data_IF_693653940223
#
_entry.id   IF_693653940223
#
_cell.length_a   1.000
_cell.length_b   1.000
_cell.length_c   1.000
_cell.angle_alpha   90.00
_cell.angle_beta   90.00
_cell.angle_gamma   90.00
#
_symmetry.space_group_name_H-M   'P 1'
#
loop_
_entity.id
_entity.type
_entity.pdbx_description
1 polymer ?
#
# COMPACT_ATOMS: atom_id res chain seq x y z
N UNK A 1 -3.52 -25.21 53.48
CA UNK A 1 -4.22 -24.90 52.14
C UNK A 1 -4.58 -23.56 52.11
N UNK A 2 -4.32 -22.71 52.62
CA UNK A 2 -4.59 -21.30 52.11
C UNK A 2 -3.85 -20.85 51.12
N UNK A 3 -2.46 -21.32 51.73
CA UNK A 3 -1.18 -20.74 50.71
C UNK A 3 -1.43 -21.12 49.52
N UNK A 4 -1.89 -22.80 49.51
CA UNK A 4 -1.41 -23.12 47.74
C UNK A 4 -2.66 -22.42 46.86
N UNK A 5 -3.74 -22.36 47.08
CA UNK A 5 -5.07 -21.47 47.27
C UNK A 5 -4.79 -20.57 46.33
N UNK A 6 -4.24 -18.86 47.14
CA UNK A 6 -3.18 -18.35 46.64
C UNK A 6 -2.36 -18.16 45.10
N UNK A 7 -1.81 -19.34 45.37
CA UNK A 7 -0.42 -19.39 43.99
C UNK A 7 -1.28 -19.88 43.52
N UNK A 8 -2.01 -20.83 43.21
CA UNK A 8 -3.12 -21.89 41.74
C UNK A 8 -3.77 -20.08 41.76
N UNK A 9 -4.24 -19.10 41.99
CA UNK A 9 -5.00 -18.09 41.80
C UNK A 9 -3.91 -17.28 41.49
N UNK A 10 -2.87 -16.51 41.50
CA UNK A 10 -2.20 -15.85 40.92
C UNK A 10 -1.36 -16.74 39.81
N UNK A 11 -1.14 -17.83 39.24
CA UNK A 11 -1.03 -18.48 37.98
C UNK A 11 -2.31 -18.82 37.20
N UNK A 12 -2.94 -18.77 37.69
CA UNK A 12 -4.27 -18.15 36.84
C UNK A 12 -4.81 -16.77 36.25
N UNK A 13 -3.79 -15.94 37.15
CA UNK A 13 -3.93 -14.71 36.52
C UNK A 13 -3.23 -14.12 35.23
N UNK A 14 -1.98 -15.03 35.73
CA UNK A 14 -1.18 -15.07 34.42
C UNK A 14 -1.30 -15.83 33.45
N UNK A 15 -1.84 -16.57 33.00
CA UNK A 15 -2.49 -17.34 31.63
C UNK A 15 -3.32 -16.54 31.28
N UNK A 16 -4.46 -15.53 31.87
CA UNK A 16 -5.13 -14.91 31.07
C UNK A 16 -4.88 -13.63 30.26
N UNK A 17 -3.63 -13.44 30.00
CA UNK A 17 -2.99 -12.23 29.60
C UNK A 17 -2.31 -12.47 28.27
N UNK A 18 -2.93 -13.28 27.29
CA UNK A 18 -2.51 -13.59 26.23
C UNK A 18 -3.41 -12.53 25.61
N UNK A 19 -2.99 -11.16 25.61
CA UNK A 19 -3.63 -11.01 24.08
C UNK A 19 -3.90 -11.22 23.09
N UNK A 20 -4.54 -11.98 22.48
CA UNK A 20 -5.12 -12.28 21.28
C UNK A 20 -5.09 -11.46 20.25
N UNK A 21 -4.33 -10.56 19.81
CA UNK A 21 -4.82 -9.70 18.79
C UNK A 21 -5.34 -10.63 18.04
N UNK A 22 -6.61 -9.83 18.09
CA UNK A 22 -7.71 -10.01 17.02
C UNK A 22 -7.60 -9.69 16.04
N UNK A 23 -7.08 -10.36 14.82
CA UNK A 23 -7.01 -10.51 13.82
C UNK A 23 -8.19 -9.67 12.88
N UNK A 24 -7.61 -8.05 12.53
CA UNK A 24 -8.53 -6.55 12.12
C UNK A 24 -8.79 -7.59 10.71
N UNK A 25 -8.29 -7.98 10.48
CA UNK A 25 -8.33 -8.24 8.42
C UNK A 25 -7.49 -8.59 7.83
N UNK A 26 -7.07 -8.61 6.46
CA UNK A 26 -6.10 -8.48 5.91
C UNK A 26 -5.68 -7.20 5.01
N UNK A 27 -4.78 -6.53 4.42
CA UNK A 27 -4.07 -5.40 3.74
C UNK A 27 -3.06 -6.13 2.27
N UNK A 28 -3.89 -5.70 1.18
CA UNK A 28 -2.60 -6.44 0.25
C UNK A 28 -1.80 -5.42 -0.37
N UNK A 29 -0.56 -6.07 -0.68
CA UNK A 29 0.32 -5.01 -0.82
C UNK A 29 0.98 -5.14 -2.16
N UNK A 30 0.81 -4.39 -2.87
CA UNK A 30 1.79 -5.01 -4.72
C UNK A 30 2.69 -4.30 -4.81
N UNK A 31 3.59 -5.19 -5.36
CA UNK A 31 5.02 -4.79 -5.54
C UNK A 31 5.21 -5.72 -6.88
N UNK A 32 6.62 -5.04 -7.21
CA UNK A 32 6.82 -4.98 -8.53
C UNK A 32 7.69 -6.63 -8.72
N UNK A 33 7.99 -6.83 -10.10
CA UNK A 33 8.60 -8.09 -9.79
C UNK A 33 10.36 -8.01 -11.25
N UNK A 34 9.83 -6.13 -11.37
CA UNK A 34 10.71 -5.22 -12.02
C UNK A 34 12.18 -5.32 -10.87
N UNK A 35 13.34 -6.17 -11.57
CA UNK A 35 14.60 -5.60 -11.20
C UNK A 35 15.06 -4.36 -11.97
N UNK A 36 15.40 -4.26 -13.64
CA UNK A 36 16.37 -2.86 -13.57
C UNK A 36 15.24 -1.96 -14.94
N UNK A 37 15.48 -1.15 -15.35
CA UNK A 37 14.35 -0.12 -16.51
C UNK A 37 14.84 -0.86 -17.75
N UNK A 38 15.59 -1.89 -17.84
CA UNK A 38 15.71 -2.47 -19.28
C UNK A 38 17.02 -2.05 -20.24
N UNK A 39 17.13 -0.94 -19.33
CA UNK A 39 18.54 -0.16 -20.39
C UNK A 39 20.16 -0.65 -19.80
N UNK A 40 21.38 -0.36 -20.84
CA UNK A 40 22.55 -0.81 -20.72
C UNK A 40 22.99 -0.86 -19.48
N UNK A 41 22.62 0.53 -18.76
CA UNK A 41 23.34 0.79 -17.21
C UNK A 41 22.79 0.39 -16.46
N UNK A 42 21.88 -0.47 -16.55
CA UNK A 42 20.88 -1.63 -15.58
C UNK A 42 20.31 -0.53 -14.68
N UNK A 43 20.24 0.60 -14.52
CA UNK A 43 19.21 1.69 -13.34
C UNK A 43 18.23 0.77 -12.74
N UNK A 44 18.49 0.51 -11.87
CA UNK A 44 17.60 -0.36 -10.48
C UNK A 44 16.18 0.50 -10.86
N UNK A 45 15.31 -0.72 -10.80
CA UNK A 45 13.84 -0.59 -10.95
C UNK A 45 12.47 -0.54 -10.33
N UNK A 46 13.44 -1.82 -9.19
CA UNK A 46 12.23 -2.59 -8.33
C UNK A 46 11.69 -1.78 -7.18
N UNK A 47 11.07 -2.18 -6.17
CA UNK A 47 10.56 -1.73 -5.11
C UNK A 47 11.00 -0.85 -3.88
N UNK A 48 10.79 0.27 -3.72
CA UNK A 48 11.86 1.44 -2.92
C UNK A 48 11.55 0.58 -1.10
N UNK A 49 12.96 0.17 -0.58
CA UNK A 49 12.13 -0.63 0.76
C UNK A 49 11.67 0.58 1.68
N UNK A 50 12.03 1.97 1.43
CA UNK A 50 11.45 2.68 2.53
C UNK A 50 10.00 3.21 2.07
N UNK A 51 9.36 2.60 1.02
CA UNK A 51 7.80 2.79 0.39
C UNK A 51 6.92 1.86 0.72
N UNK A 52 7.81 0.64 0.84
CA UNK A 52 6.66 -0.37 1.78
C UNK A 52 7.62 -0.90 3.06
N UNK A 53 8.47 -0.62 3.22
CA UNK A 53 8.35 -1.34 5.08
C UNK A 53 7.65 -0.70 5.63
N UNK A 54 7.78 0.10 6.08
CA UNK A 54 7.14 1.44 6.99
C UNK A 54 5.94 1.21 7.07
N UNK A 55 5.01 0.87 5.89
CA UNK A 55 3.80 0.97 5.52
C UNK A 55 3.54 -0.38 6.39
N UNK A 56 4.00 -1.52 5.72
CA UNK A 56 3.91 -2.77 6.46
C UNK A 56 4.33 -2.86 7.66
N UNK A 57 4.58 -2.24 8.27
CA UNK A 57 4.83 -2.34 9.89
C UNK A 57 3.87 -1.49 10.40
N UNK A 58 3.24 -0.29 9.81
CA UNK A 58 1.99 0.28 10.53
C UNK A 58 0.88 -0.62 10.28
N UNK A 59 0.87 -1.49 9.58
CA UNK A 59 -0.20 -2.20 8.93
C UNK A 59 -0.02 -3.45 10.16
N UNK A 60 1.03 -4.28 9.94
CA UNK A 60 0.99 -5.10 11.58
C UNK A 60 0.68 -4.80 12.36
N UNK A 61 1.49 -3.76 13.09
CA UNK A 61 1.45 -3.09 14.26
C UNK A 61 0.17 -2.62 14.86
N UNK A 62 -0.81 -2.71 13.46
CA UNK A 62 -2.48 -1.82 14.18
C UNK A 62 -3.23 -3.61 13.95
N UNK A 63 -2.80 -4.52 13.88
CA UNK A 63 -3.58 -6.24 14.09
C UNK A 63 -4.13 -6.64 12.64
N UNK A 64 -3.54 -6.20 11.74
CA UNK A 64 -3.82 -6.46 10.21
C UNK A 64 -2.46 -7.69 9.59
N UNK A 65 -3.21 -8.97 8.99
CA UNK A 65 -2.35 -9.44 7.78
C UNK A 65 -1.92 -8.92 7.16
N UNK A 66 -0.68 -8.64 6.31
CA UNK A 66 -0.38 -8.06 4.87
C UNK A 66 0.13 -9.64 4.08
N UNK A 67 -0.15 -9.33 3.36
CA UNK A 67 0.22 -10.48 1.81
C UNK A 67 0.89 -9.77 1.07
N UNK A 68 2.01 -10.16 -0.11
CA UNK A 68 2.45 -9.41 -1.26
C UNK A 68 1.77 -9.66 -2.17
N UNK A 69 1.77 -9.19 -3.26
CA UNK A 69 1.18 -10.06 -4.75
C UNK A 69 1.83 -9.14 -5.46
N UNK A 70 2.60 -9.78 -6.46
CA UNK A 70 3.28 -9.73 -7.73
C UNK A 70 2.50 -9.69 -8.94
N UNK A 71 3.01 -9.19 -10.35
CA UNK A 71 2.99 -9.57 -11.32
C UNK A 71 2.75 -11.24 -11.75
N UNK A 72 3.98 -11.57 -11.40
CA UNK A 72 4.50 -13.63 -11.47
C UNK A 72 4.41 -13.89 -10.17
N UNK A 73 4.52 -13.30 -8.98
CA UNK A 73 4.14 -14.42 -7.77
C UNK A 73 5.99 -14.28 -7.93
N UNK A 74 6.39 -15.09 -6.52
CA UNK A 74 7.55 -15.45 -5.76
C UNK A 74 8.57 -13.93 -5.61
N UNK A 75 9.92 -14.23 -5.60
CA UNK A 75 10.70 -13.64 -5.31
C UNK A 75 10.62 -12.16 -5.58
N UNK A 76 10.73 -10.94 -5.06
CA UNK A 76 10.23 -9.40 -5.80
C UNK A 76 11.86 -8.14 -4.95
N UNK A 77 12.27 -7.65 -6.07
CA UNK A 77 13.41 -6.53 -5.42
C UNK A 77 13.19 -5.65 -5.29
N UNK A 78 14.24 -5.26 -3.88
CA UNK A 78 13.94 -4.41 -3.54
C UNK A 78 15.30 -3.12 -3.34
N UNK A 79 15.27 -1.71 -3.90
CA UNK A 79 16.72 -1.08 -3.48
C UNK A 79 17.02 -1.16 -1.67
N UNK A 80 18.34 -1.11 -1.68
CA UNK A 80 18.02 -1.27 0.13
C UNK A 80 18.40 0.66 0.31
N UNK A 81 17.49 0.08 1.58
CA UNK A 81 17.43 1.40 2.27
C UNK A 81 18.48 1.68 3.31
N UNK A 82 19.25 2.70 3.20
CA UNK A 82 20.60 2.88 4.16
C UNK A 82 20.46 3.72 5.42
N UNK A 83 19.11 3.82 5.77
CA UNK A 83 18.45 4.42 7.13
C UNK A 83 18.40 3.09 8.53
N UNK A 84 18.16 2.36 7.95
CA UNK A 84 18.16 1.20 8.75
C UNK A 84 16.54 1.11 9.53
N UNK A 85 16.13 1.67 9.77
CA UNK A 85 14.49 1.42 9.96
C UNK A 85 13.89 0.13 9.70
N UNK A 86 14.23 0.10 8.46
CA UNK A 86 14.01 -0.82 7.20
C UNK A 86 13.94 -2.25 7.73
N UNK A 87 15.48 -2.03 8.52
CA UNK A 87 15.95 -3.56 9.36
C UNK A 87 15.20 -4.15 9.95
N UNK A 88 14.28 -3.51 11.07
CA UNK A 88 13.91 -3.83 11.97
C UNK A 88 12.41 -4.42 11.57
N UNK A 89 11.84 -4.01 10.67
CA UNK A 89 10.69 -4.73 10.31
C UNK A 89 11.03 -6.07 9.05
N UNK A 90 11.93 -5.94 8.70
CA UNK A 90 12.65 -7.13 7.74
C UNK A 90 12.81 -8.05 8.84
N UNK A 91 13.83 -7.90 10.07
CA UNK A 91 14.11 -8.77 10.69
C UNK A 91 13.28 -9.51 11.65
N UNK A 92 12.28 -8.73 11.84
CA UNK A 92 10.78 -8.82 13.62
C UNK A 92 9.57 -9.67 12.89
N UNK A 93 9.41 -9.04 11.78
CA UNK A 93 8.01 -9.22 11.50
C UNK A 93 7.42 -9.45 10.08
N UNK A 94 8.61 -10.58 9.78
CA UNK A 94 8.45 -11.96 8.58
C UNK A 94 7.96 -10.96 7.33
N UNK A 95 8.43 -10.04 7.32
CA UNK A 95 8.62 -9.15 5.96
C UNK A 95 9.15 -10.10 4.52
N UNK A 96 10.43 -10.11 5.40
CA UNK A 96 11.10 -10.98 4.59
C UNK A 96 10.73 -12.94 3.76
N UNK A 97 8.95 -13.15 4.36
CA UNK A 97 8.69 -14.46 3.65
C UNK A 97 7.59 -13.67 2.64
N UNK A 98 7.45 -12.67 3.07
CA UNK A 98 6.34 -12.00 1.50
C UNK A 98 7.56 -11.31 0.31
N UNK A 99 8.59 -10.85 0.65
CA UNK A 99 9.37 -10.74 0.05
C UNK A 99 9.77 -11.70 -1.11
N UNK A 100 10.16 -13.14 -0.38
CA UNK A 100 10.37 -14.28 -1.44
C UNK A 100 9.19 -15.12 -1.84
N UNK A 101 8.29 -15.03 -1.54
CA UNK A 101 6.75 -15.49 -1.47
C UNK A 101 5.74 -14.58 -2.32
N UNK A 102 6.09 -13.54 -2.89
CA UNK A 102 4.66 -13.01 -3.31
C UNK A 102 3.93 -13.55 -3.66
N UNK A 103 2.53 -13.56 -3.79
CA UNK A 103 1.13 -14.17 -4.37
C UNK A 103 1.12 -13.39 -5.96
N UNK A 104 1.05 -14.82 -6.91
CA UNK A 104 0.52 -14.56 -8.35
C UNK A 104 -0.45 -13.33 -7.92
N UNK A 105 -1.22 -13.00 -8.96
CA UNK A 105 -2.59 -12.03 -9.16
C UNK A 105 -3.83 -13.21 -9.46
N UNK A 106 -3.52 -14.53 -9.73
CA UNK A 106 -4.70 -15.69 -9.57
C UNK A 106 -5.13 -16.16 -8.69
N UNK A 107 -4.17 -16.13 -7.49
CA UNK A 107 -3.88 -16.71 -6.08
C UNK A 107 -5.12 -15.51 -5.06
N UNK A 108 -4.89 -14.38 -5.41
CA UNK A 108 -5.59 -13.02 -4.74
C UNK A 108 -7.29 -13.40 -4.77
N UNK A 109 -7.29 -13.53 -3.61
CA UNK A 109 -8.67 -13.77 -3.27
C UNK A 109 -9.31 -11.92 -2.88
N UNK A 110 -9.78 -11.33 -3.65
CA UNK A 110 -10.04 -9.49 -3.31
C UNK A 110 -11.12 -9.66 -2.28
N UNK A 111 -11.93 -10.60 -1.73
CA UNK A 111 -12.95 -10.02 -0.65
C UNK A 111 -11.96 -10.59 0.87
N UNK A 112 -11.00 -10.86 1.40
CA UNK A 112 -10.11 -11.22 2.20
C UNK A 112 -9.67 -9.68 2.38
N UNK A 113 -9.67 -8.92 1.92
CA UNK A 113 -8.68 -7.73 1.84
C UNK A 113 -9.37 -6.44 2.22
N UNK A 114 -8.98 -5.63 3.21
CA UNK A 114 -9.96 -4.57 3.37
C UNK A 114 -9.38 -3.15 2.52
N UNK A 115 -8.11 -3.22 2.26
CA UNK A 115 -7.09 -2.49 2.01
C UNK A 115 -6.30 -2.78 0.61
N UNK A 116 -5.72 -2.08 -0.30
CA UNK A 116 -5.11 -2.28 -0.92
C UNK A 116 -3.74 -1.17 -1.06
N UNK A 117 -2.51 -1.50 -1.35
CA UNK A 117 -1.49 -0.44 -0.92
C UNK A 117 -0.47 -0.82 -1.44
N UNK A 118 0.14 0.19 -2.54
CA UNK A 118 0.60 -0.17 -3.80
C UNK A 118 2.08 0.58 -3.49
N UNK A 119 3.20 -0.11 -3.26
CA UNK A 119 4.34 -0.04 -2.89
C UNK A 119 5.06 1.12 -4.25
N UNK A 120 5.68 2.05 -3.71
CA UNK A 120 6.51 3.18 -4.86
C UNK A 120 8.04 2.03 -5.28
N UNK A 121 8.68 2.84 -6.15
CA UNK A 121 9.32 2.62 -6.89
C UNK A 121 9.11 1.99 -8.72
N UNK A 122 10.34 2.55 -9.48
CA UNK A 122 10.04 2.57 -10.91
C UNK A 122 8.99 1.29 -11.39
N UNK A 123 9.46 -0.09 -11.27
CA UNK A 123 8.47 -0.80 -11.24
C UNK A 123 6.94 -0.70 -11.33
N UNK A 124 6.72 -0.39 -10.44
CA UNK A 124 4.84 0.47 -10.19
C UNK A 124 4.26 0.55 -11.84
N UNK A 125 5.38 1.46 -12.29
CA UNK A 125 4.98 1.79 -13.61
C UNK A 125 5.48 1.01 -14.65
N UNK A 126 6.49 0.17 -14.61
CA UNK A 126 6.42 -0.21 -15.97
C UNK A 126 5.94 -2.62 -15.62
N UNK A 127 6.14 -2.40 -14.61
CA UNK A 127 5.19 -4.12 -14.95
C UNK A 127 3.66 -4.17 -13.92
N UNK A 128 3.48 -3.40 -13.01
CA UNK A 128 2.17 -3.46 -12.18
C UNK A 128 1.60 -1.81 -12.70
N UNK A 129 1.59 -1.20 -13.76
CA UNK A 129 0.49 0.08 -13.73
C UNK A 129 0.15 -1.12 -15.09
N UNK A 130 0.67 -1.53 -15.65
CA UNK A 130 -0.09 -2.54 -17.30
C UNK A 130 -0.61 -4.04 -17.22
N UNK A 131 -0.63 -4.51 -15.51
CA UNK A 131 -1.17 -5.85 -15.41
C UNK A 131 -2.23 -6.10 -15.28
N UNK A 132 -3.25 -6.28 -16.30
CA UNK A 132 -4.80 -6.13 -15.95
C UNK A 132 -5.23 -7.01 -14.51
N UNK A 133 -4.36 -8.10 -14.59
CA UNK A 133 -4.82 -8.56 -12.91
C UNK A 133 -4.71 -8.09 -11.84
N UNK A 134 -3.90 -7.24 -11.62
CA UNK A 134 -3.09 -6.99 -10.57
C UNK A 134 -4.44 -5.43 -10.62
N UNK A 135 -4.55 -4.62 -11.81
CA UNK A 135 -5.73 -3.65 -11.85
C UNK A 135 -7.27 -3.69 -11.78
N UNK A 136 -7.37 -5.36 -12.00
CA UNK A 136 -8.66 -5.33 -11.67
C UNK A 136 -8.57 -6.12 -10.32
N UNK A 137 -7.83 -6.45 -9.38
CA UNK A 137 -7.99 -6.68 -8.22
C UNK A 137 -8.12 -5.77 -7.70
N UNK A 138 -7.48 -4.64 -8.01
CA UNK A 138 -7.17 -3.28 -7.15
C UNK A 138 -8.75 -2.70 -7.52
N UNK A 139 -9.36 -2.21 -8.29
CA UNK A 139 -10.52 -2.36 -8.87
C UNK A 139 -11.97 -3.29 -7.58
N UNK A 140 -12.02 -4.57 -7.89
CA UNK A 140 -12.64 -5.16 -7.07
C UNK A 140 -13.02 -5.14 -5.73
N UNK A 141 -11.36 -4.71 -5.50
CA UNK A 141 -11.21 -4.39 -3.56
C UNK A 141 -12.09 -3.05 -3.59
N UNK A 142 -11.55 -2.10 -4.22
CA UNK A 142 -12.37 -0.44 -4.02
C UNK A 142 -14.15 -0.86 -4.41
N UNK A 143 -14.14 -1.30 -4.92
CA UNK A 143 -15.69 -1.57 -5.26
C UNK A 143 -16.70 -2.94 -4.08
N UNK A 144 -15.60 -3.68 -3.37
CA UNK A 144 -15.73 -3.96 -2.68
C UNK A 144 -16.24 -3.30 -1.07
N UNK A 145 -15.89 -2.07 -1.48
CA UNK A 145 -15.74 -1.62 0.18
C UNK A 145 -14.25 -0.85 0.51
N UNK A 146 -12.95 -1.17 -0.04
CA UNK A 146 -11.99 -1.74 0.34
C UNK A 146 -11.39 -0.07 0.37
N UNK A 147 -10.31 0.39 1.06
CA UNK A 147 -9.30 1.38 0.78
C UNK A 147 -8.26 0.80 -0.13
N UNK A 148 -7.63 2.01 -1.13
CA UNK A 148 -7.02 1.77 -1.99
C UNK A 148 -5.77 2.95 -1.25
N UNK A 149 -4.37 3.13 -1.31
CA UNK A 149 -3.15 3.79 -1.19
C UNK A 149 -2.20 3.46 -2.02
N UNK A 150 -1.46 4.46 -2.09
CA UNK A 150 -0.52 4.39 -2.60
C UNK A 150 0.82 5.42 -2.75
N UNK A 151 2.21 5.19 -2.55
CA UNK A 151 2.94 6.24 -2.04
C UNK A 151 4.34 6.47 -3.56
N UNK A 152 4.69 7.55 -3.96
CA UNK A 152 5.97 7.50 -4.99
C UNK A 152 5.39 7.64 -5.91
N UNK A 153 5.90 6.57 -6.77
CA UNK A 153 5.62 6.14 -8.02
C UNK A 153 3.97 4.83 -8.16
N UNK A 154 4.04 4.50 -6.69
CA UNK A 154 2.32 3.72 -6.91
C UNK A 154 1.42 3.64 -7.53
N UNK A 155 0.88 5.27 -6.84
CA UNK A 155 -0.48 5.80 -7.36
C UNK A 155 -0.82 6.07 -9.09
N UNK A 156 1.13 5.41 -10.03
CA UNK A 156 1.03 5.21 -11.39
C UNK A 156 0.30 4.25 -11.61
N UNK A 157 0.35 2.82 -11.11
CA UNK A 157 -0.71 1.78 -10.72
C UNK A 157 -1.99 2.04 -10.96
N UNK A 158 -2.77 2.14 -10.02
CA UNK A 158 -4.24 2.71 -9.85
C UNK A 158 -4.40 4.16 -10.77
N UNK A 159 -3.58 4.72 -11.44
CA UNK A 159 -4.26 5.69 -12.33
C UNK A 159 -4.68 4.65 -13.39
N UNK A 160 -4.41 3.56 -14.23
CA UNK A 160 -4.72 2.74 -15.31
C UNK A 160 -6.46 1.72 -14.33
N UNK A 161 -6.41 2.11 -13.42
CA UNK A 161 -7.29 1.66 -12.64
C UNK A 161 -9.24 1.92 -13.55
N UNK A 162 -9.76 0.70 -14.02
CA UNK A 162 -11.04 1.25 -14.95
C UNK A 162 -12.02 0.34 -13.23
N UNK A 163 -13.19 1.03 -13.18
CA UNK A 163 -14.13 0.14 -12.48
C UNK A 163 -15.03 -0.55 -13.44
N UNK A 164 -16.14 -1.29 -12.74
CA UNK A 164 -16.99 -1.71 -13.68
C UNK A 164 -17.95 -1.04 -14.50
N UNK A 165 -18.36 0.46 -14.20
CA UNK A 165 -18.90 0.92 -14.99
C UNK A 165 -18.30 1.75 -16.24
N UNK A 166 -16.60 1.10 -16.31
CA UNK A 166 -15.90 1.32 -17.23
C UNK A 166 -15.24 2.81 -17.10
N UNK A 167 -15.89 3.72 -16.20
CA UNK A 167 -14.83 4.53 -15.76
C UNK A 167 -13.55 4.29 -15.27
N UNK A 168 -12.07 5.64 -15.11
CA UNK A 168 -10.99 5.27 -14.18
C UNK A 168 -11.38 5.94 -13.24
N UNK A 169 -10.81 4.87 -11.63
CA UNK A 169 -11.17 4.87 -10.83
C UNK A 169 -10.38 6.29 -9.99
N UNK A 170 -9.91 7.18 -10.57
CA UNK A 170 -9.00 8.52 -10.38
C UNK A 170 -9.82 9.23 -11.04
N UNK A 171 -11.09 9.32 -11.92
CA UNK A 171 -11.54 9.94 -12.36
C UNK A 171 -12.34 11.31 -11.49
N UNK A 172 -12.14 12.54 -11.73
CA UNK A 172 -12.52 13.88 -10.78
C UNK A 172 -12.35 13.64 -9.22
N UNK A 173 -11.39 12.91 -8.98
CA UNK A 173 -10.74 12.74 -7.68
C UNK A 173 -9.57 13.40 -7.58
N UNK A 174 -8.89 14.13 -6.18
CA UNK A 174 -7.77 14.31 -6.08
C UNK A 174 -6.78 13.16 -5.65
N UNK A 175 -5.07 13.52 -6.61
CA UNK A 175 -4.56 12.68 -6.57
C UNK A 175 -3.56 13.02 -6.24
N UNK A 176 -2.33 12.14 -5.65
CA UNK A 176 -0.98 12.73 -6.01
C UNK A 176 -0.09 11.89 -6.09
N UNK A 177 1.55 11.57 -6.76
CA UNK A 177 2.58 10.59 -6.27
C UNK A 177 3.59 11.31 -6.76
N UNK A 178 4.45 10.68 -7.52
CA UNK A 178 6.10 10.94 -7.82
C UNK A 178 6.07 12.27 -8.83
N UNK A 179 5.87 13.99 -8.70
CA UNK A 179 5.48 14.87 -9.54
C UNK A 179 6.54 14.96 -10.89
N UNK A 180 6.17 15.54 -12.10
CA UNK A 180 7.48 15.45 -13.08
C UNK A 180 8.81 16.60 -12.61
N UNK A 181 7.87 17.63 -11.62
CA UNK A 181 9.10 18.63 -11.45
C UNK A 181 9.81 17.72 -10.85
N UNK A 182 9.81 16.98 -10.35
CA UNK A 182 11.13 16.02 -9.67
C UNK A 182 11.77 14.92 -10.39
N UNK A 183 10.72 14.27 -11.14
CA UNK A 183 11.22 13.12 -12.22
C UNK A 183 12.62 13.87 -13.31
N UNK A 184 12.20 14.49 -13.91
CA UNK A 184 12.89 15.56 -14.64
C UNK A 184 14.17 15.81 -13.94
N UNK A 185 14.84 15.77 -13.11
CA UNK A 185 15.72 16.23 -12.19
C UNK A 185 16.39 14.58 -12.53
N UNK A 186 16.15 13.81 -12.50
CA UNK A 186 16.72 12.58 -13.06
C UNK A 186 17.55 12.71 -14.13
N UNK A 187 19.01 12.52 -14.24
CA UNK A 187 19.72 12.92 -15.45
C UNK A 187 19.16 11.77 -16.81
N UNK A 188 19.24 10.55 -16.11
CA UNK A 188 18.19 9.69 -17.22
C UNK A 188 16.58 9.98 -17.53
N UNK A 189 15.91 10.65 -16.44
CA UNK A 189 14.45 11.12 -17.18
C UNK A 189 14.60 12.27 -17.55
N UNK A 190 15.64 13.54 -17.92
CA UNK A 190 15.57 14.03 -19.05
C UNK A 190 15.01 13.93 -20.20
N UNK A 191 15.31 13.11 -20.75
CA UNK A 191 15.90 12.31 -22.10
C UNK A 191 14.11 11.37 -22.29
N UNK A 192 13.27 11.28 -20.91
CA UNK A 192 11.69 10.56 -21.00
C UNK A 192 12.31 8.96 -21.97
N UNK A 193 13.56 8.52 -21.72
CA UNK A 193 13.63 7.12 -22.65
C UNK A 193 13.54 5.87 -21.89
N UNK A 194 13.90 6.05 -20.55
CA UNK A 194 13.55 4.82 -19.71
C UNK A 194 12.09 4.70 -19.07
N UNK A 195 11.56 5.45 -18.83
CA UNK A 195 9.75 5.74 -18.21
C UNK A 195 8.78 5.55 -19.56
N UNK A 196 7.79 4.44 -19.57
CA UNK A 196 6.88 4.88 -20.75
C UNK A 196 6.35 5.23 -20.03
N UNK A 197 5.03 5.88 -19.56
CA UNK A 197 5.01 6.84 -19.09
C UNK A 197 5.33 7.95 -17.83
N UNK A 198 5.11 9.39 -17.68
CA UNK A 198 5.35 10.08 -16.37
C UNK A 198 3.72 9.92 -15.26
N UNK A 199 3.82 9.54 -14.31
CA UNK A 199 3.03 9.28 -13.46
C UNK A 199 1.98 10.48 -13.13
N UNK A 200 2.12 11.38 -13.08
CA UNK A 200 1.57 12.88 -13.41
C UNK A 200 0.44 12.72 -14.29
N UNK A 201 1.09 12.77 -15.71
CA UNK A 201 0.70 13.00 -17.12
C UNK A 201 -0.32 11.87 -17.45
N UNK A 202 -0.19 10.66 -16.89
CA UNK A 202 -1.19 9.05 -16.34
C UNK A 202 -2.18 9.72 -15.79
N UNK A 203 -2.04 10.05 -14.54
CA UNK A 203 -2.76 10.39 -13.51
C UNK A 203 -4.03 11.68 -14.16
N UNK A 204 -3.35 13.07 -15.07
CA UNK A 204 -4.41 13.94 -15.60
C UNK A 204 -5.11 13.34 -16.40
N UNK A 205 -4.13 12.60 -17.09
CA UNK A 205 -4.99 11.91 -18.57
C UNK A 205 -6.51 10.88 -18.71
N UNK A 206 -6.15 10.57 -17.32
CA UNK A 206 -7.44 9.34 -17.00
C UNK A 206 -8.38 9.96 -15.94
N UNK A 207 -8.13 11.96 -16.20
CA UNK A 207 -9.24 12.31 -14.81
C UNK A 207 -9.02 13.03 -13.66
N UNK A 208 -7.99 12.17 -13.04
CA UNK A 208 -7.37 12.93 -11.88
C UNK A 208 -6.86 14.24 -11.90
N UNK A 209 -7.29 14.66 -10.54
CA UNK A 209 -7.12 16.43 -10.42
C UNK A 209 -5.79 15.98 -9.26
N UNK A 210 -5.02 16.24 -10.09
CA UNK A 210 -3.26 15.97 -9.65
C UNK A 210 -2.85 16.87 -8.69
N UNK A 211 -2.52 16.84 -7.24
CA UNK A 211 -2.18 17.76 -6.27
C UNK A 211 -0.63 18.21 -6.81
N UNK A 212 0.25 19.05 -6.96
CA UNK A 212 1.11 19.19 -6.91
C UNK A 212 1.68 20.24 -6.06
N UNK A 213 2.18 20.36 -5.00
CA UNK A 213 2.83 21.18 -4.27
C UNK A 213 4.45 20.92 -4.31
N UNK A 214 4.81 22.60 -4.83
CA UNK A 214 6.38 22.46 -5.25
C UNK A 214 7.03 22.61 -3.99
N UNK A 215 6.48 22.57 -3.12
CA UNK A 215 7.65 23.21 -1.86
C UNK A 215 7.37 21.42 -0.90
N UNK A 216 8.91 21.46 -1.03
CA UNK A 216 9.35 19.79 0.32
C UNK A 216 9.27 20.46 1.83
N UNK A 217 8.17 21.77 2.20
CA UNK A 217 8.57 21.81 3.67
C UNK A 217 6.99 22.16 3.64
N UNK A 218 5.73 21.52 2.55
CA UNK A 218 4.49 21.67 2.58
C UNK A 218 4.28 20.47 2.96
N UNK A 219 3.77 20.25 4.82
CA UNK A 219 3.25 18.98 5.74
C UNK A 219 1.76 18.06 4.82
N UNK A 220 1.75 18.87 3.39
CA UNK A 220 1.04 18.25 2.34
C UNK A 220 0.76 17.28 1.34
N UNK A 221 2.08 16.31 1.37
CA UNK A 221 2.22 15.55 -0.25
C UNK A 221 1.05 14.63 -0.09
N UNK A 222 0.19 15.13 -0.27
CA UNK A 222 -0.88 14.06 0.48
C UNK A 222 -2.16 14.22 0.02
N UNK A 223 -3.00 13.80 -0.69
CA UNK A 223 -4.24 13.85 -1.64
C UNK A 223 -5.26 12.47 -0.69
N UNK A 224 -5.97 12.64 -0.18
CA UNK A 224 -7.16 12.05 0.42
C UNK A 224 -8.42 11.96 -0.36
N UNK A 225 -9.21 11.09 -0.87
CA UNK A 225 -10.46 11.42 -1.61
C UNK A 225 -10.84 9.87 -1.26
N UNK A 226 -12.64 10.30 -0.62
CA UNK A 226 -12.86 9.12 -0.21
C UNK A 226 -12.00 7.81 0.24
N UNK A 227 -12.09 7.20 -0.43
CA UNK A 227 -11.55 5.86 0.23
C UNK A 227 -9.90 5.42 -0.72
N UNK A 228 -9.57 6.44 -1.57
CA UNK A 228 -8.40 6.94 -2.13
C UNK A 228 -7.58 7.74 -1.55
N UNK A 229 -6.14 7.25 -1.06
CA UNK A 229 -5.19 8.08 -0.35
C UNK A 229 -3.71 7.20 -1.41
N UNK A 230 -3.34 8.59 -1.65
CA UNK A 230 -1.83 8.83 -2.52
C UNK A 230 -1.19 9.72 -1.69
N UNK A 231 0.67 9.73 -1.74
CA UNK A 231 1.43 10.59 -1.17
C UNK A 231 2.52 10.73 -2.38
N UNK A 232 3.17 11.53 -2.24
CA UNK A 232 3.93 12.43 -2.81
C UNK A 232 5.56 11.94 -2.78
N UNK A 233 6.02 11.15 -1.92
CA UNK A 233 7.39 10.71 -1.53
C UNK A 233 7.26 9.95 -0.74
N UNK A 234 8.39 9.11 -0.62
CA UNK A 234 9.09 8.16 0.45
C UNK A 234 8.61 8.18 1.62
N UNK A 235 9.38 9.72 2.15
CA UNK A 235 9.51 10.16 3.72
C UNK A 235 7.41 10.28 3.93
N UNK A 236 6.90 9.83 3.14
CA UNK A 236 5.36 10.31 3.81
C UNK A 236 4.58 8.85 3.81
N UNK A 237 5.42 7.77 3.66
CA UNK A 237 4.97 6.30 3.18
C UNK A 237 4.01 5.70 4.79
N UNK A 238 4.48 6.08 5.42
CA UNK A 238 4.13 5.81 7.03
C UNK A 238 3.01 6.19 7.20
N UNK A 239 2.88 7.85 6.89
CA UNK A 239 1.68 8.44 7.15
C UNK A 239 0.55 8.13 6.25
N UNK A 240 0.93 7.59 4.93
CA UNK A 240 0.16 6.97 4.03
C UNK A 240 -0.64 5.74 4.70
N UNK A 241 0.36 4.77 5.43
CA UNK A 241 0.00 3.90 6.12
C UNK A 241 -1.12 4.22 7.05
N UNK A 242 -1.00 4.74 8.10
CA UNK A 242 -1.98 5.53 9.06
C UNK A 242 -2.88 6.08 8.52
N UNK A 243 -2.86 6.59 7.56
CA UNK A 243 -4.31 6.99 6.99
C UNK A 243 -4.92 6.18 6.54
N UNK A 244 -4.58 4.64 5.63
CA UNK A 244 -5.15 3.78 5.18
C UNK A 244 -5.63 3.25 6.43
N UNK A 245 -5.01 2.94 7.36
CA UNK A 245 -5.43 2.37 8.70
C UNK A 245 -6.64 2.70 9.08
N UNK A 246 -6.29 4.43 9.90
CA UNK A 246 -7.87 5.55 9.60
C UNK A 246 -9.10 5.40 8.86
N UNK A 247 -8.99 5.31 7.58
CA UNK A 247 -9.98 5.35 6.85
C UNK A 247 -10.78 3.92 7.06
N UNK A 248 -9.57 2.58 7.04
CA UNK A 248 -10.86 1.46 7.25
C UNK A 248 -11.07 1.51 8.68
N UNK A 249 -10.55 1.70 9.66
CA UNK A 249 -11.45 1.97 11.18
C UNK A 249 -13.26 2.74 10.80
N UNK A 250 -12.87 3.69 10.52
CA UNK A 250 -14.13 5.19 10.03
C UNK A 250 -15.03 4.39 9.27
N UNK A 251 -14.58 3.31 8.38
CA UNK A 251 -15.62 2.51 8.13
C UNK A 251 -16.22 1.04 8.32
N UNK A 252 -15.64 0.66 9.07
CA UNK A 252 -16.05 -0.42 10.14
C UNK A 252 -16.95 0.50 11.24
N UNK A 253 -16.59 1.40 11.98
CA UNK A 253 -17.70 2.26 13.01
C UNK A 253 -18.69 2.60 12.23
N UNK A 254 -19.29 3.00 10.89
CA UNK A 254 -20.17 3.29 10.32
C UNK A 254 -21.20 2.16 9.75
N UNK A 255 -20.53 0.75 9.47
CA UNK A 255 -21.03 -0.46 9.31
C UNK A 255 -21.80 -0.75 10.45
N UNK A 256 -21.05 -0.73 11.89
CA UNK A 256 -21.69 -1.22 13.23
C UNK A 256 -22.66 -0.40 13.89
N UNK A 257 -22.46 1.04 13.23
CA UNK A 257 -23.89 2.18 13.89
C UNK A 257 -24.78 1.83 12.72
N UNK A 258 -24.83 1.52 11.62
CA UNK A 258 -25.84 0.85 10.70
C UNK A 258 -26.62 -0.11 10.72
N UNK A 259 -25.84 -1.28 11.55
CA UNK A 259 -26.28 -2.56 12.13
C UNK A 259 -27.17 -2.28 13.27
N UNK A 260 -26.73 -1.82 14.28
CA UNK A 260 -27.29 -1.39 15.41
C UNK A 260 -28.89 -0.69 15.16
N UNK A 261 -28.85 0.55 14.15
CA UNK A 261 -30.03 1.04 13.74
C UNK A 261 -30.86 0.47 13.09
N UNK A 262 -30.76 -0.81 12.42
CA UNK A 262 -31.21 -1.71 11.68
C UNK A 262 -32.32 -2.09 12.67
N UNK A 263 -31.75 -2.72 13.77
CA UNK A 263 -32.14 -3.57 14.97
C UNK A 263 -32.93 -3.35 15.75
N UNK A 264 -33.49 -1.93 15.82
CA UNK A 264 -33.98 -1.37 16.66
C UNK A 264 -35.40 -0.86 15.90
N UNK A 265 -35.36 -1.27 14.80
CA UNK A 265 -36.87 -1.32 13.84
C UNK A 265 -37.40 -2.55 14.01
#
# INVERSE_FOLDING_TARGET
MIKTLLTVLVLLIFISCKNEITEKGSILVIVSNTEDMGDPEKHFAGNNLWEVAPPYHIFVSHGYKVDFVSPTGGKVPFSMDPLGISSYTIKYENFNDNVENSLTPEQVDYKKYKAVFIGGGYGSLLDVANNNNLLSIIAKIYENGGVVGGCGHGPGAFANVKLSNGEYMVKGKEVTGFPNSTEITKNWAKEWTLLPVMLENQLRANGGIFQSKSDLNDKHDVAIEERITSFMFLSSSAICAKQIVSQIEKLNYSYSNKSFANFLI
#
